data_IF_346537179720
#
_entry.id   IF_346537179720
#
_cell.length_a   1.000
_cell.length_b   1.000
_cell.length_c   1.000
_cell.angle_alpha   90.00
_cell.angle_beta   90.00
_cell.angle_gamma   90.00
#
_symmetry.space_group_name_H-M   'P 1'
#
loop_
_entity.id
_entity.type
_entity.pdbx_description
1 polymer ?
#
# COMPACT_ATOMS: atom_id res chain seq x y z
N UNK A 1 21.48 28.10 -6.12
CA UNK A 1 20.63 27.76 -6.14
C UNK A 1 20.56 26.65 -6.02
N UNK A 2 20.34 26.84 -6.46
CA UNK A 2 20.01 26.25 -5.91
C UNK A 2 19.53 25.93 -5.84
N UNK A 3 19.34 26.01 -5.94
CA UNK A 3 18.77 25.40 -5.55
C UNK A 3 18.10 25.35 -5.35
N UNK A 4 17.82 25.09 -5.37
CA UNK A 4 17.53 24.65 -4.93
C UNK A 4 16.34 24.82 -4.24
N UNK A 5 16.37 25.24 -4.51
CA UNK A 5 15.83 24.81 -3.83
C UNK A 5 14.98 23.87 -3.77
N UNK A 6 15.28 24.10 -3.23
CA UNK A 6 14.92 23.46 -2.58
C UNK A 6 14.58 23.27 -2.29
N UNK A 7 14.24 23.37 -2.18
CA UNK A 7 14.32 23.00 -0.84
C UNK A 7 13.87 22.82 -0.11
N UNK A 8 13.32 22.53 -0.17
CA UNK A 8 12.63 22.92 1.69
C UNK A 8 12.50 21.76 2.11
N UNK A 9 13.47 21.91 2.29
CA UNK A 9 13.50 21.74 3.18
C UNK A 9 13.16 21.27 4.03
N UNK A 10 13.77 20.41 4.74
CA UNK A 10 12.77 20.43 5.86
C UNK A 10 13.64 21.09 6.92
N UNK A 11 12.93 22.33 7.45
CA UNK A 11 13.44 22.83 8.58
C UNK A 11 13.44 21.88 9.46
N UNK A 12 14.27 22.18 10.61
CA UNK A 12 14.77 21.40 11.72
C UNK A 12 13.42 21.68 12.45
N UNK A 13 13.08 20.91 13.09
CA UNK A 13 11.92 20.87 14.11
C UNK A 13 10.39 20.70 12.80
N UNK A 14 10.59 20.42 11.45
CA UNK A 14 9.29 20.02 10.78
C UNK A 14 9.31 18.34 10.98
N UNK A 15 7.99 18.16 11.07
CA UNK A 15 7.64 16.79 11.25
C UNK A 15 8.15 16.21 10.64
N UNK A 16 8.97 14.95 10.37
CA UNK A 16 8.78 14.01 9.37
C UNK A 16 7.58 13.98 8.90
N UNK A 17 7.67 13.96 7.49
CA UNK A 17 6.33 13.81 6.85
C UNK A 17 5.65 13.16 6.51
N UNK A 18 4.74 12.76 6.53
CA UNK A 18 3.73 11.83 5.62
C UNK A 18 3.55 12.74 3.99
N UNK A 19 3.91 13.83 4.60
CA UNK A 19 3.59 14.47 3.38
C UNK A 19 4.20 14.43 2.00
N UNK A 20 3.78 13.97 1.18
CA UNK A 20 4.03 13.21 -0.36
C UNK A 20 4.65 12.09 -0.40
N UNK A 21 4.03 11.44 1.27
CA UNK A 21 4.35 9.45 0.67
C UNK A 21 3.31 9.14 -0.11
N UNK A 22 3.51 8.12 -1.01
CA UNK A 22 3.20 7.77 -2.00
C UNK A 22 2.41 6.58 -1.98
N UNK A 23 1.22 6.47 -2.16
CA UNK A 23 0.57 5.25 -2.17
C UNK A 23 -0.18 4.94 -3.08
N UNK A 24 0.01 3.79 -3.85
CA UNK A 24 -1.13 3.10 -4.95
C UNK A 24 -2.01 2.33 -4.26
N UNK A 25 -3.15 2.35 -4.87
CA UNK A 25 -4.42 1.66 -4.67
C UNK A 25 -4.61 0.99 -5.59
N UNK A 26 -4.92 -0.71 -5.94
CA UNK A 26 -4.47 -1.57 -6.29
C UNK A 26 -6.25 -2.52 -6.55
N UNK A 27 -7.25 -1.46 -6.92
CA UNK A 27 -8.64 -2.06 -6.74
C UNK A 27 -9.54 -2.01 -8.19
N UNK A 28 -10.24 -2.98 -8.55
CA UNK A 28 -10.94 -3.12 -9.55
C UNK A 28 -12.58 -2.52 -9.04
N UNK A 29 -12.84 -2.00 -7.93
CA UNK A 29 -14.04 -1.10 -7.53
C UNK A 29 -14.23 -0.22 -7.39
N UNK A 30 -14.97 0.46 -8.14
CA UNK A 30 -14.67 2.09 -7.99
C UNK A 30 -15.13 2.84 -6.76
N UNK A 31 -16.09 2.44 -5.73
CA UNK A 31 -16.83 2.91 -4.89
C UNK A 31 -16.04 3.02 -3.94
N UNK A 32 -15.31 1.78 -3.23
CA UNK A 32 -14.81 2.25 -2.38
C UNK A 32 -13.14 2.79 -2.47
N UNK A 33 -12.55 2.87 -3.95
CA UNK A 33 -11.46 3.09 -4.44
C UNK A 33 -11.29 4.72 -4.01
N UNK A 34 -12.72 5.18 -4.87
CA UNK A 34 -12.74 7.06 -4.53
C UNK A 34 -12.40 7.37 -3.02
N UNK A 35 -13.61 6.58 -2.66
CA UNK A 35 -13.28 7.00 -0.89
C UNK A 35 -12.32 6.95 -0.38
N UNK A 36 -11.72 5.94 -0.46
CA UNK A 36 -9.83 5.44 0.16
C UNK A 36 -9.39 6.40 -0.22
N UNK A 37 -8.89 7.13 -1.66
CA UNK A 37 -8.60 7.83 -1.79
C UNK A 37 -8.52 9.42 -1.34
N UNK A 38 -9.75 9.76 -1.39
CA UNK A 38 -10.20 11.03 -0.38
C UNK A 38 -9.87 11.39 0.56
N UNK A 39 -9.75 9.97 1.39
CA UNK A 39 -9.79 10.22 3.32
C UNK A 39 -7.70 10.11 3.05
N UNK A 40 -7.17 9.13 2.52
CA UNK A 40 -6.15 9.36 2.31
C UNK A 40 -5.14 10.95 1.88
N UNK A 41 -5.46 11.56 0.87
CA UNK A 41 -5.38 12.31 0.17
C UNK A 41 -5.90 13.77 1.22
N UNK A 42 -6.68 13.74 1.86
CA UNK A 42 -6.61 14.40 2.88
C UNK A 42 -5.98 14.16 4.26
N UNK A 43 -5.16 13.32 4.60
CA UNK A 43 -4.27 13.14 5.34
C UNK A 43 -2.54 13.85 4.69
N UNK A 44 -2.56 14.35 3.81
CA UNK A 44 -1.38 14.64 3.02
C UNK A 44 -0.91 13.72 2.13
N UNK A 45 -0.99 12.36 1.74
CA UNK A 45 -0.80 11.43 1.50
C UNK A 45 -1.13 11.83 -0.11
N UNK A 46 0.15 11.71 -0.98
CA UNK A 46 -0.22 11.59 -2.47
C UNK A 46 -0.90 9.81 -3.10
N UNK A 47 -1.77 9.77 -3.79
CA UNK A 47 -2.22 8.38 -4.04
C UNK A 47 -3.06 8.50 -5.58
N UNK A 48 -2.50 7.16 -6.01
CA UNK A 48 -2.75 6.89 -7.24
C UNK A 48 -3.73 5.89 -7.48
N UNK A 49 -4.65 5.49 -8.56
CA UNK A 49 -5.36 4.10 -8.34
C UNK A 49 -4.91 3.35 -9.86
N UNK A 50 -4.59 2.23 -9.55
CA UNK A 50 -4.65 1.13 -10.39
C UNK A 50 -5.79 0.19 -10.40
N UNK A 51 -6.92 0.02 -11.71
CA UNK A 51 -7.72 -0.81 -11.39
C UNK A 51 -7.33 -2.18 -12.59
N UNK A 52 -6.66 -2.33 -12.75
CA UNK A 52 -6.12 -3.33 -13.72
C UNK A 52 -5.06 -4.09 -12.58
N UNK A 53 -5.28 -6.05 -12.73
CA UNK A 53 -4.74 -6.11 -11.24
C UNK A 53 -3.48 -6.91 -12.44
N UNK A 54 -3.72 -7.16 -13.74
CA UNK A 54 -2.55 -7.73 -14.93
C UNK A 54 -1.64 -7.06 -14.62
N UNK A 55 -1.43 -5.98 -14.61
CA UNK A 55 -0.06 -5.18 -14.83
C UNK A 55 0.10 -4.57 -13.68
N UNK A 56 -0.77 -5.07 -12.40
CA UNK A 56 -0.19 -4.27 -11.64
C UNK A 56 1.18 -4.10 -11.11
N UNK A 57 1.84 -5.11 -11.00
CA UNK A 57 3.36 -6.05 -10.95
C UNK A 57 4.11 -4.48 -11.13
N UNK A 58 4.09 -4.52 -12.68
CA UNK A 58 4.49 -3.99 -13.68
C UNK A 58 4.25 -2.41 -13.34
N UNK A 59 3.21 -1.85 -12.70
CA UNK A 59 2.96 -0.25 -12.14
C UNK A 59 3.49 -0.43 -11.13
N UNK A 60 3.85 -0.72 -9.56
CA UNK A 60 4.08 -1.17 -8.81
C UNK A 60 5.86 -0.78 -9.02
N UNK A 61 6.71 -1.42 -10.05
CA UNK A 61 7.97 -1.74 -10.27
C UNK A 61 8.54 -0.53 -10.81
N UNK A 62 7.37 0.08 -11.77
CA UNK A 62 7.58 1.55 -12.58
C UNK A 62 7.80 2.42 -11.43
N UNK A 63 6.89 2.84 -10.37
CA UNK A 63 6.19 3.48 -9.98
C UNK A 63 7.22 3.46 -8.56
N UNK A 64 7.68 2.64 -7.58
CA UNK A 64 8.16 2.34 -6.44
C UNK A 64 7.52 3.08 -5.38
N UNK A 65 5.99 3.46 -5.12
CA UNK A 65 5.27 3.46 -3.78
C UNK A 65 5.54 3.60 -2.64
N UNK A 66 5.26 4.61 -1.99
CA UNK A 66 5.94 3.90 -0.40
C UNK A 66 5.05 3.08 0.40
N UNK A 67 3.57 2.86 -0.38
CA UNK A 67 3.29 1.32 -0.07
C UNK A 67 1.94 1.66 -0.80
N UNK A 68 1.83 -0.15 -1.23
CA UNK A 68 0.74 -0.41 -2.04
C UNK A 68 -0.57 -1.10 -0.84
N UNK A 69 -1.42 -0.92 -1.08
CA UNK A 69 -2.52 -1.07 -0.92
C UNK A 69 -3.46 -1.92 -1.90
N UNK A 70 -3.36 -3.58 -1.83
CA UNK A 70 -3.97 -4.42 -2.82
C UNK A 70 -5.11 -4.73 -2.15
N UNK A 71 -6.56 -5.03 -3.25
CA UNK A 71 -7.46 -5.93 -3.22
C UNK A 71 -7.07 -6.90 -3.23
N UNK A 72 -7.34 -8.18 -3.21
CA UNK A 72 -6.74 -9.64 -2.74
C UNK A 72 -7.93 -10.09 -4.23
N UNK A 73 -9.30 -9.99 -4.36
CA UNK A 73 -10.21 -10.27 -5.34
C UNK A 73 -10.18 -8.96 -6.31
N UNK A 74 -9.65 -9.48 -7.66
CA UNK A 74 -9.20 -8.87 -8.69
C UNK A 74 -10.19 -9.36 -9.26
N UNK A 75 -10.35 -8.84 -10.86
CA UNK A 75 -11.49 -9.40 -11.66
C UNK A 75 -10.80 -10.43 -12.80
N UNK A 76 -9.42 -9.92 -12.78
CA UNK A 76 -8.46 -10.84 -14.11
C UNK A 76 -7.84 -11.61 -13.35
N UNK A 77 -7.09 -11.38 -12.21
CA UNK A 77 -5.98 -12.18 -11.35
C UNK A 77 -6.00 -11.79 -9.91
N UNK A 78 -5.67 -13.33 -9.32
CA UNK A 78 -5.75 -13.05 -7.58
C UNK A 78 -4.36 -11.82 -7.11
N UNK A 79 -5.15 -11.21 -6.17
CA UNK A 79 -4.45 -10.48 -5.23
C UNK A 79 -2.97 -11.02 -4.47
N UNK A 80 -3.09 -12.32 -4.31
CA UNK A 80 -2.44 -13.15 -3.91
C UNK A 80 -1.12 -13.48 -4.96
N UNK A 81 -1.50 -13.83 -6.23
CA UNK A 81 -0.80 -13.83 -7.00
C UNK A 81 0.15 -12.26 -7.51
N UNK A 82 -0.48 -11.10 -7.39
CA UNK A 82 0.06 -9.70 -7.40
C UNK A 82 1.23 -9.78 -6.05
N UNK A 83 0.79 -10.31 -5.14
CA UNK A 83 1.20 -10.19 -3.76
C UNK A 83 2.74 -11.14 -4.07
N UNK A 84 2.51 -12.25 -4.55
CA UNK A 84 3.90 -12.90 -4.82
C UNK A 84 4.85 -12.86 -5.78
N UNK A 85 4.13 -11.78 -7.20
CA UNK A 85 5.19 -11.35 -7.60
C UNK A 85 5.90 -10.14 -7.40
N UNK A 86 5.38 -9.56 -6.13
CA UNK A 86 6.33 -7.98 -5.89
C UNK A 86 7.15 -9.13 -4.81
N UNK A 87 6.84 -10.17 -4.11
CA UNK A 87 7.39 -10.58 -2.98
C UNK A 87 8.97 -10.96 -3.68
N UNK A 88 8.74 -11.63 -4.68
CA UNK A 88 9.56 -12.56 -5.55
C UNK A 88 10.80 -11.77 -6.48
N UNK A 89 10.70 -10.39 -6.62
CA UNK A 89 11.28 -9.41 -7.33
C UNK A 89 12.06 -8.71 -5.78
N UNK A 90 12.99 -8.47 -6.10
CA UNK A 90 14.00 -8.12 -5.01
C UNK A 90 13.75 -6.15 -5.46
N UNK A 91 13.72 -5.71 -6.25
CA UNK A 91 13.15 -3.97 -6.39
C UNK A 91 11.86 -3.71 -5.82
N UNK A 92 11.19 -5.07 -5.59
CA UNK A 92 9.38 -4.59 -5.03
C UNK A 92 9.38 -5.12 -3.88
N UNK A 93 10.02 -6.57 -3.21
CA UNK A 93 10.11 -6.99 -2.23
C UNK A 93 9.57 -6.13 -0.71
N UNK A 94 10.52 -5.05 -0.98
CA UNK A 94 10.62 -4.74 0.53
C UNK A 94 9.27 -3.46 0.65
N UNK A 95 8.48 -3.05 -0.35
CA UNK A 95 7.03 -2.14 -0.53
C UNK A 95 6.56 -2.82 0.84
N UNK A 96 5.65 -2.06 1.78
CA UNK A 96 5.09 -2.96 2.62
C UNK A 96 3.87 -2.81 1.41
N UNK A 97 2.99 -3.51 2.35
CA UNK A 97 1.85 -3.96 1.53
C UNK A 97 0.62 -4.17 2.31
N UNK A 98 -0.60 -3.18 2.23
CA UNK A 98 -2.20 -3.75 3.10
C UNK A 98 -2.92 -4.05 2.01
N UNK A 99 -2.97 -5.71 2.43
CA UNK A 99 -3.98 -6.28 1.34
C UNK A 99 -5.45 -6.38 2.07
N UNK A 100 -6.27 -6.05 1.27
CA UNK A 100 -7.94 -6.28 1.95
C UNK A 100 -8.68 -7.17 0.86
N UNK A 101 -9.75 -7.06 2.15
CA UNK A 101 -10.48 -7.73 0.90
C UNK A 101 -11.89 -8.07 2.19
N UNK A 102 -13.17 -8.89 0.90
CA UNK A 102 -14.48 -8.87 1.91
C UNK A 102 -14.56 -10.48 1.98
N UNK A 103 -13.51 -11.14 1.19
CA UNK A 103 -13.87 -12.33 1.04
C UNK A 103 -12.97 -13.04 2.16
N UNK A 104 -13.75 -14.11 3.11
CA UNK A 104 -13.29 -14.51 4.40
C UNK A 104 -12.26 -15.60 3.99
N UNK A 105 -12.57 -16.89 2.87
CA UNK A 105 -11.26 -17.44 3.04
C UNK A 105 -10.27 -17.27 2.70
N UNK A 106 -10.24 -15.88 1.26
CA UNK A 106 -9.13 -15.25 1.19
C UNK A 106 -7.83 -14.71 2.40
N UNK A 107 -8.90 -14.04 3.05
CA UNK A 107 -8.44 -13.37 4.32
C UNK A 107 -7.67 -14.35 5.30
N UNK A 108 -8.20 -15.39 5.41
CA UNK A 108 -7.87 -16.79 5.85
C UNK A 108 -6.54 -16.99 5.56
N UNK A 109 -6.30 -17.02 4.11
CA UNK A 109 -5.05 -18.14 3.22
C UNK A 109 -4.17 -17.03 3.42
N UNK A 110 -4.65 -15.73 3.55
CA UNK A 110 -3.21 -14.61 3.15
C UNK A 110 -3.03 -14.72 4.61
N UNK A 111 -3.74 -14.91 5.73
CA UNK A 111 -3.19 -15.24 7.29
C UNK A 111 -2.01 -16.16 7.60
N UNK A 112 -2.55 -17.21 7.14
CA UNK A 112 -1.52 -18.40 7.50
C UNK A 112 -0.46 -18.53 6.36
N UNK A 113 -0.34 -17.78 5.33
CA UNK A 113 0.74 -17.74 4.55
C UNK A 113 1.55 -16.85 5.41
N UNK A 114 1.54 -15.50 5.82
CA UNK A 114 2.16 -14.34 6.30
C UNK A 114 2.62 -15.23 7.52
N UNK A 115 1.85 -16.22 8.47
CA UNK A 115 2.73 -16.99 9.49
C UNK A 115 3.05 -17.60 9.28
N UNK A 116 3.29 -18.62 8.02
CA UNK A 116 3.85 -19.68 7.65
C UNK A 116 5.75 -19.21 7.08
N UNK A 117 5.34 -17.66 6.65
CA UNK A 117 6.85 -17.38 6.32
C UNK A 117 7.01 -15.99 6.65
N UNK A 118 7.00 -15.85 7.63
CA UNK A 118 6.94 -14.34 8.39
C UNK A 118 8.11 -13.10 7.66
N UNK A 119 9.06 -13.77 7.16
CA UNK A 119 10.19 -12.83 6.66
C UNK A 119 10.15 -13.13 4.96
N UNK A 120 9.28 -13.84 4.17
CA UNK A 120 8.72 -13.69 2.82
C UNK A 120 8.10 -12.79 2.84
N UNK A 121 6.71 -12.67 3.78
CA UNK A 121 5.82 -11.85 4.00
C UNK A 121 6.20 -10.59 4.66
N UNK A 122 7.04 -10.24 5.26
CA UNK A 122 8.00 -9.04 5.89
C UNK A 122 7.26 -7.88 5.26
N UNK A 123 6.34 -7.14 6.09
CA UNK A 123 5.87 -5.58 5.39
C UNK A 123 4.38 -5.79 5.33
N UNK A 124 3.48 -6.90 5.00
CA UNK A 124 2.73 -7.07 4.55
C UNK A 124 1.46 -7.16 5.52
N UNK A 125 0.44 -6.54 5.74
CA UNK A 125 -0.53 -6.36 6.95
C UNK A 125 -1.82 -6.63 5.94
N UNK A 126 -3.07 -7.20 6.54
CA UNK A 126 -3.83 -7.57 6.38
C UNK A 126 -5.30 -6.96 6.93
N UNK A 127 -6.17 -6.36 6.34
CA UNK A 127 -7.16 -5.54 6.33
C UNK A 127 -8.80 -6.48 6.38
N UNK A 128 -9.39 -6.85 6.81
CA UNK A 128 -10.83 -7.27 6.20
C UNK A 128 -11.57 -6.72 6.32
N UNK A 129 -12.38 -6.37 4.99
CA UNK A 129 -13.85 -5.86 5.04
C UNK A 129 -14.66 -6.56 5.99
N UNK A 130 -16.12 -5.86 6.08
CA UNK A 130 -16.26 -4.36 6.60
C UNK A 130 -14.85 -3.59 7.59
N UNK A 131 -13.86 -2.22 7.42
CA UNK A 131 -13.50 -1.50 8.25
C UNK A 131 -13.78 -0.24 8.09
N UNK A 132 -13.35 0.34 9.16
CA UNK A 132 -13.67 1.40 9.30
C UNK A 132 -12.48 2.19 9.10
N UNK A 133 -13.15 3.56 8.59
CA UNK A 133 -11.97 4.64 7.89
C UNK A 133 -11.01 5.11 8.53
N UNK A 134 -10.71 4.94 9.72
CA UNK A 134 -10.15 5.52 10.91
C UNK A 134 -9.28 4.47 10.88
N UNK A 135 -9.32 3.49 11.19
CA UNK A 135 -8.81 2.08 10.83
C UNK A 135 -7.62 1.92 9.97
N UNK A 136 -8.48 1.86 9.21
CA UNK A 136 -7.72 2.23 7.64
C UNK A 136 -6.37 3.53 7.75
N UNK A 137 -6.90 4.88 8.29
CA UNK A 137 -6.01 5.69 8.45
C UNK A 137 -4.77 5.47 9.19
N UNK A 138 -4.84 4.52 10.47
CA UNK A 138 -4.42 4.54 11.58
C UNK A 138 -3.11 3.63 11.21
N UNK A 139 -3.69 2.01 10.67
CA UNK A 139 -3.10 1.44 9.98
C UNK A 139 -2.04 2.39 8.97
N UNK A 140 -2.32 2.57 8.01
CA UNK A 140 -1.34 3.47 7.07
C UNK A 140 -0.25 4.43 7.71
N UNK A 141 -0.60 5.31 8.27
CA UNK A 141 0.10 5.71 9.74
C UNK A 141 1.38 5.03 9.93
N UNK A 142 0.51 4.00 10.59
CA UNK A 142 1.83 2.95 11.02
C UNK A 142 2.63 1.96 10.11
N UNK A 143 2.09 2.31 9.02
CA UNK A 143 2.99 1.55 8.12
C UNK A 143 4.03 2.22 7.66
N UNK A 144 3.47 3.44 6.97
CA UNK A 144 4.52 4.80 6.76
C UNK A 144 5.58 5.22 7.38
N UNK A 145 5.05 5.63 7.98
CA UNK A 145 6.01 6.16 9.60
C UNK A 145 7.09 5.26 10.33
N UNK A 146 6.74 4.10 10.39
CA UNK A 146 7.36 3.14 10.79
C UNK A 146 9.22 3.21 10.74
N UNK A 147 10.06 3.27 11.28
CA UNK A 147 11.28 3.56 11.12
C UNK A 147 11.92 1.98 10.53
N UNK A 148 12.17 2.62 9.63
CA UNK A 148 13.21 1.32 8.85
C UNK A 148 14.15 1.00 10.08
N UNK A 149 14.41 -0.17 10.37
CA UNK A 149 15.03 -0.54 11.20
C UNK A 149 15.84 -2.07 10.94
#
# INVERSE_FOLDING_TARGET
MGGGSIAPVNAPGDVPSIVGKQILIVDDKSELLHLMRRVLEDEQYQVAIHQNGLDAFATVKATLPDLLILDLVLGNISGKEVLKQLKDDPVTADIPVIVYTAAVLEAEEVSRLIASDSVYYQGVSLLQKPFELPHLLDLVAQVVNEPVS
#
